data_IF_248029902357
#
_entry.id   IF_248029902357
#
_cell.length_a   1.000
_cell.length_b   1.000
_cell.length_c   1.000
_cell.angle_alpha   90.00
_cell.angle_beta   90.00
_cell.angle_gamma   90.00
#
_symmetry.space_group_name_H-M   'P 1'
#
loop_
_entity.id
_entity.type
_entity.pdbx_description
1 polymer ?
#
# COMPACT_ATOMS: atom_id res chain seq x y z
N UNK A 1 -15.78 -14.89 -37.62
CA UNK A 1 -14.98 -14.35 -38.18
C UNK A 1 -14.95 -12.99 -37.74
N UNK A 2 -15.95 -12.22 -37.07
CA UNK A 2 -15.96 -11.27 -36.64
C UNK A 2 -16.22 -10.34 -35.23
N UNK A 3 -15.29 -11.33 -34.38
CA UNK A 3 -14.97 -11.06 -32.90
C UNK A 3 -13.62 -11.10 -32.88
N UNK A 4 -12.72 -11.09 -33.28
CA UNK A 4 -10.88 -10.96 -33.12
C UNK A 4 -10.61 -9.69 -33.55
N UNK A 5 -11.78 -8.59 -34.11
CA UNK A 5 -10.45 -7.63 -34.29
C UNK A 5 -11.73 -6.15 -32.96
N UNK A 6 -12.80 -6.29 -32.80
CA UNK A 6 -12.97 -5.48 -31.22
C UNK A 6 -12.05 -5.52 -30.18
N UNK A 7 -11.11 -6.79 -29.39
CA UNK A 7 -10.13 -6.99 -28.46
C UNK A 7 -8.91 -6.85 -29.25
N UNK A 8 -9.05 -5.80 -30.01
CA UNK A 8 -7.44 -5.37 -30.56
C UNK A 8 -7.72 -3.78 -30.39
N UNK A 9 -8.79 -3.56 -30.13
CA UNK A 9 -8.96 -1.91 -30.11
C UNK A 9 -9.15 -0.99 -28.63
N UNK A 10 -9.63 -2.31 -27.75
CA UNK A 10 -9.71 -2.03 -26.41
C UNK A 10 -8.12 -1.58 -25.62
N UNK A 11 -7.09 -2.27 -26.06
CA UNK A 11 -5.89 -1.68 -25.63
C UNK A 11 -5.75 -0.41 -26.39
N UNK A 12 -5.79 0.34 -27.31
CA UNK A 12 -5.51 1.04 -28.18
C UNK A 12 -6.56 2.50 -27.56
N UNK A 13 -7.64 2.24 -27.26
CA UNK A 13 -8.63 3.52 -26.06
C UNK A 13 -7.85 3.53 -24.62
N UNK A 14 -7.41 2.70 -24.37
CA UNK A 14 -6.63 2.65 -22.93
C UNK A 14 -5.18 3.28 -23.22
N UNK A 15 -4.20 2.50 -24.20
CA UNK A 15 -3.42 3.69 -24.78
C UNK A 15 -4.03 5.05 -24.77
N UNK A 16 -4.95 5.34 -25.52
CA UNK A 16 -5.27 6.74 -25.46
C UNK A 16 -5.74 7.81 -24.92
N UNK A 17 -6.30 6.77 -23.51
CA UNK A 17 -6.18 7.82 -22.53
C UNK A 17 -4.78 7.78 -21.57
N UNK A 18 -3.83 7.08 -21.77
CA UNK A 18 -2.79 6.80 -21.14
C UNK A 18 -1.70 8.23 -21.87
N UNK A 19 -2.08 8.49 -23.35
CA UNK A 19 -1.25 8.94 -24.23
C UNK A 19 -1.98 10.07 -24.41
N UNK A 20 -3.07 10.69 -24.26
CA UNK A 20 -3.95 11.99 -23.91
C UNK A 20 -3.73 13.00 -22.78
N UNK A 21 -2.83 12.37 -21.68
CA UNK A 21 -2.59 13.49 -21.03
C UNK A 21 -1.16 14.13 -21.81
N UNK A 22 -0.72 13.56 -22.95
CA UNK A 22 0.11 14.47 -23.73
C UNK A 22 -0.24 15.24 -24.85
N UNK A 23 -1.96 15.42 -24.67
CA UNK A 23 -2.38 16.42 -26.00
C UNK A 23 -3.05 17.68 -25.84
N UNK A 24 -3.42 17.75 -23.85
CA UNK A 24 -3.69 19.46 -23.35
C UNK A 24 -2.83 20.40 -23.16
N UNK A 25 -1.72 20.32 -23.77
CA UNK A 25 -0.93 21.34 -24.20
C UNK A 25 -1.76 22.13 -24.99
N UNK A 26 -1.90 22.25 -26.46
CA UNK A 26 -3.05 22.40 -27.75
C UNK A 26 -4.13 22.77 -27.68
N UNK A 27 -4.83 22.14 -26.81
CA UNK A 27 -6.22 22.75 -26.17
C UNK A 27 -6.50 23.79 -25.53
N UNK A 28 -5.57 23.73 -24.45
CA UNK A 28 -5.54 25.01 -23.88
C UNK A 28 -5.13 26.75 -24.52
N UNK A 29 -4.75 26.53 -25.65
CA UNK A 29 -4.73 27.77 -26.83
C UNK A 29 -5.84 28.08 -27.53
N UNK A 30 -6.79 27.64 -27.39
CA UNK A 30 -8.49 27.56 -27.65
C UNK A 30 -9.58 28.07 -26.22
N UNK A 31 -9.06 27.27 -25.22
CA UNK A 31 -10.09 27.55 -24.41
C UNK A 31 -9.82 28.78 -23.42
N UNK A 32 -8.51 29.16 -23.88
CA UNK A 32 -8.30 30.63 -23.20
C UNK A 32 -8.38 32.26 -24.12
N UNK A 33 -9.72 31.50 -25.09
CA UNK A 33 -10.16 32.67 -25.54
C UNK A 33 -11.54 32.87 -24.99
N UNK A 34 -12.29 32.27 -23.83
CA UNK A 34 -13.57 32.54 -23.36
C UNK A 34 -13.70 32.86 -21.95
N UNK A 35 -12.61 32.57 -21.09
CA UNK A 35 -12.45 33.56 -20.15
C UNK A 35 -11.08 34.22 -20.43
N UNK A 36 -11.59 36.13 -20.70
CA UNK A 36 -10.80 37.17 -20.81
C UNK A 36 -9.95 37.02 -19.76
N UNK A 37 -8.84 36.54 -19.05
CA UNK A 37 -7.68 37.23 -18.76
C UNK A 37 -6.75 36.51 -18.25
N UNK A 38 -5.57 37.17 -19.39
CA UNK A 38 -4.05 36.29 -18.94
C UNK A 38 -3.52 37.23 -19.70
N UNK A 39 -2.82 38.48 -18.84
CA UNK A 39 -1.80 39.26 -19.82
C UNK A 39 -0.67 39.37 -18.61
N UNK A 40 0.74 39.12 -19.39
CA UNK A 40 1.79 39.29 -18.88
C UNK A 40 2.59 37.60 -18.57
N UNK A 41 3.05 37.11 -19.84
CA UNK A 41 4.06 36.69 -19.51
C UNK A 41 4.73 35.86 -20.79
N UNK A 42 4.73 36.05 -21.82
CA UNK A 42 4.75 35.79 -23.40
C UNK A 42 5.19 36.70 -24.30
N UNK A 43 6.88 37.29 -23.68
CA UNK A 43 7.56 37.99 -24.70
C UNK A 43 8.83 38.04 -24.44
N UNK A 44 9.42 37.11 -24.10
CA UNK A 44 10.85 37.06 -24.47
C UNK A 44 11.70 35.04 -24.57
N UNK A 45 11.49 34.64 -25.40
CA UNK A 45 12.48 33.43 -25.22
C UNK A 45 12.98 33.41 -26.50
N UNK A 46 14.19 33.07 -26.67
CA UNK A 46 15.08 33.36 -28.20
C UNK A 46 15.03 31.55 -28.04
N UNK A 47 15.19 31.60 -29.42
CA UNK A 47 15.39 30.15 -30.10
C UNK A 47 16.94 30.28 -29.83
N UNK A 48 17.35 28.76 -29.21
CA UNK A 48 18.73 28.43 -28.96
C UNK A 48 19.35 27.09 -29.61
N UNK A 49 19.99 27.16 -30.54
CA UNK A 49 20.83 26.25 -31.47
C UNK A 49 21.79 25.61 -30.16
N UNK A 50 22.21 24.08 -30.45
CA UNK A 50 22.97 23.88 -29.81
C UNK A 50 24.33 24.34 -29.40
N UNK A 51 25.29 24.57 -28.66
CA UNK A 51 26.45 24.36 -28.37
C UNK A 51 26.56 24.46 -26.95
N UNK A 52 27.42 23.42 -26.62
CA UNK A 52 27.72 22.71 -25.37
C UNK A 52 28.82 23.88 -24.18
N UNK A 53 28.90 23.57 -22.93
CA UNK A 53 29.57 24.71 -22.24
C UNK A 53 28.87 25.89 -21.86
N UNK A 54 28.39 25.96 -20.36
CA UNK A 54 28.66 26.99 -19.56
C UNK A 54 26.96 26.81 -18.82
N UNK A 55 27.03 25.64 -17.52
CA UNK A 55 25.71 25.73 -16.88
C UNK A 55 25.21 26.98 -16.45
N UNK A 56 23.85 27.84 -16.17
CA UNK A 56 23.37 28.78 -15.25
C UNK A 56 23.34 28.12 -13.87
N UNK A 57 23.79 28.41 -13.04
CA UNK A 57 23.34 28.22 -11.35
C UNK A 57 22.10 28.89 -11.29
N UNK A 58 20.97 27.64 -11.07
CA UNK A 58 19.64 27.60 -11.45
C UNK A 58 18.90 28.09 -10.04
N UNK A 59 19.04 29.28 -9.92
CA UNK A 59 18.80 29.96 -8.32
C UNK A 59 17.68 28.93 -7.36
N UNK A 60 18.15 28.58 -6.38
CA UNK A 60 17.44 27.87 -5.60
C UNK A 60 16.50 28.33 -4.90
N UNK A 61 14.67 28.35 -5.40
CA UNK A 61 13.78 28.22 -4.58
C UNK A 61 13.76 27.87 -3.29
N UNK A 62 14.47 28.51 -2.66
CA UNK A 62 13.99 28.27 -1.20
C UNK A 62 12.83 28.73 -0.69
N UNK A 63 11.86 27.99 -0.57
CA UNK A 63 10.64 27.94 0.51
C UNK A 63 10.99 28.12 1.74
N UNK A 64 10.13 29.92 2.30
CA UNK A 64 10.78 29.83 3.87
C UNK A 64 9.51 29.40 4.33
N UNK A 65 9.65 28.44 5.11
CA UNK A 65 9.19 27.63 6.15
C UNK A 65 8.79 28.57 6.81
N UNK A 66 7.63 29.58 7.26
CA UNK A 66 7.52 30.11 8.76
C UNK A 66 7.03 29.41 9.24
N UNK A 67 7.28 29.62 10.91
CA UNK A 67 7.07 29.83 12.03
C UNK A 67 7.93 30.13 13.27
N UNK A 68 8.20 31.41 13.82
CA UNK A 68 8.37 31.01 15.43
C UNK A 68 6.99 30.34 15.85
N UNK A 69 7.42 29.32 16.68
CA UNK A 69 5.86 28.35 17.15
C UNK A 69 6.26 28.19 18.21
N UNK A 70 5.47 28.70 19.39
CA UNK A 70 5.78 28.18 20.48
C UNK A 70 5.57 27.41 21.33
N UNK A 71 6.38 26.79 22.08
CA UNK A 71 6.72 25.47 22.64
C UNK A 71 5.83 24.98 23.71
N UNK A 72 5.16 23.55 24.26
CA UNK A 72 5.02 23.14 24.79
C UNK A 72 5.71 21.73 25.13
N UNK A 73 5.81 21.54 26.39
CA UNK A 73 6.79 20.41 26.91
C UNK A 73 6.47 19.30 26.67
N UNK A 74 6.06 18.25 25.73
CA UNK A 74 5.31 17.22 25.67
C UNK A 74 6.73 15.98 25.37
N UNK A 75 8.46 16.54 25.78
CA UNK A 75 9.30 15.91 25.61
C UNK A 75 9.02 14.42 26.12
N UNK A 76 8.55 14.51 27.67
CA UNK A 76 8.49 13.63 28.91
C UNK A 76 7.56 12.24 27.81
N UNK A 77 6.16 12.73 27.44
CA UNK A 77 5.35 12.14 26.99
C UNK A 77 5.50 11.35 25.50
N UNK A 78 6.44 12.11 24.25
CA UNK A 78 7.01 11.87 23.42
C UNK A 78 8.43 10.73 23.41
N UNK A 79 9.20 11.20 24.27
CA UNK A 79 10.19 9.85 24.59
C UNK A 79 9.85 8.66 25.50
N UNK A 80 8.77 9.06 26.63
CA UNK A 80 8.19 7.56 26.88
C UNK A 80 7.28 6.49 26.02
N UNK A 81 6.83 7.73 24.60
CA UNK A 81 6.33 6.64 23.60
C UNK A 81 7.28 5.76 22.85
N UNK A 82 8.11 6.49 22.42
CA UNK A 82 9.39 5.98 21.43
C UNK A 82 10.04 4.60 22.42
N UNK A 83 10.05 4.52 23.40
CA UNK A 83 10.61 3.58 24.13
C UNK A 83 9.41 2.44 24.19
N UNK A 84 8.63 2.95 24.73
CA UNK A 84 6.69 1.94 24.53
C UNK A 84 7.50 1.41 22.86
N UNK A 85 6.93 2.05 21.93
CA UNK A 85 7.35 1.50 20.54
C UNK A 85 8.53 0.38 20.36
N UNK A 86 10.10 0.96 20.87
CA UNK A 86 11.51 0.18 20.48
C UNK A 86 10.83 -1.22 21.97
N UNK A 87 10.08 -0.92 22.55
CA UNK A 87 10.13 -2.28 23.31
C UNK A 87 8.99 -3.33 23.02
N UNK A 88 7.81 -2.72 22.11
CA UNK A 88 7.46 -3.50 21.37
C UNK A 88 7.97 -4.19 20.20
N UNK A 89 9.12 -3.97 19.83
CA UNK A 89 9.41 -4.17 18.15
C UNK A 89 10.99 -5.37 18.86
N UNK A 90 11.39 -4.64 19.96
CA UNK A 90 12.05 -5.57 20.02
C UNK A 90 12.64 -6.59 21.17
N UNK A 91 11.17 -6.41 21.79
CA UNK A 91 11.01 -7.33 23.18
C UNK A 91 9.68 -8.14 22.64
N UNK A 92 8.48 -7.65 22.75
CA UNK A 92 7.22 -8.01 23.10
C UNK A 92 7.48 -8.76 21.68
N UNK A 93 7.29 -8.80 20.46
CA UNK A 93 7.31 -9.03 19.27
C UNK A 93 8.44 -10.20 19.26
N UNK A 94 9.38 -10.39 19.51
CA UNK A 94 9.94 -11.92 19.33
C UNK A 94 9.95 -12.68 20.48
N UNK A 95 9.53 -12.14 21.46
CA UNK A 95 8.79 -13.27 23.07
C UNK A 95 7.89 -13.75 22.45
N UNK A 96 6.79 -13.15 21.31
CA UNK A 96 5.51 -13.62 20.89
C UNK A 96 5.98 -14.39 19.92
N UNK A 97 7.02 -14.58 18.90
CA UNK A 97 7.16 -15.27 17.93
C UNK A 97 8.06 -16.65 18.50
N UNK A 98 8.63 -16.75 19.79
CA UNK A 98 9.75 -17.91 20.30
C UNK A 98 8.61 -18.28 20.85
N UNK A 99 7.82 -17.58 21.44
CA UNK A 99 6.29 -18.85 21.71
C UNK A 99 5.32 -19.36 21.16
N UNK A 100 5.26 -18.81 19.78
CA UNK A 100 4.45 -19.31 18.63
C UNK A 100 4.32 -20.93 18.65
N UNK A 101 3.23 -21.47 19.04
CA UNK A 101 3.43 -23.25 19.33
C UNK A 101 3.32 -23.41 17.57
N UNK A 102 3.62 -25.08 17.43
CA UNK A 102 3.57 -25.33 16.44
C UNK A 102 2.05 -25.66 16.46
N UNK A 103 0.78 -25.78 16.77
CA UNK A 103 -0.56 -25.50 17.47
C UNK A 103 -1.29 -24.11 16.64
N UNK A 104 -0.71 -23.21 17.01
CA UNK A 104 -0.69 -21.47 16.56
C UNK A 104 -0.18 -21.56 14.60
N UNK A 105 0.39 -22.73 14.23
CA UNK A 105 1.02 -21.99 13.33
C UNK A 105 -0.20 -23.09 12.29
N UNK A 106 -0.72 -24.12 12.73
CA UNK A 106 -1.39 -24.72 12.67
C UNK A 106 -3.15 -24.44 12.17
N UNK A 107 -3.79 -23.84 13.32
CA UNK A 107 -4.88 -23.39 13.20
C UNK A 107 -5.31 -22.01 12.49
N UNK A 108 -3.94 -21.44 12.37
CA UNK A 108 -4.34 -20.28 11.27
C UNK A 108 -4.20 -20.32 9.75
N UNK A 109 -4.04 -21.31 9.58
CA UNK A 109 -4.30 -21.75 7.75
C UNK A 109 -5.51 -20.96 7.07
N UNK A 110 -6.36 -20.90 7.11
CA UNK A 110 -7.42 -19.97 6.43
C UNK A 110 -6.86 -18.64 6.88
N UNK A 111 -6.11 -18.09 8.18
CA UNK A 111 -6.12 -16.57 8.55
C UNK A 111 -4.95 -16.64 7.65
N UNK A 112 -3.54 -17.92 7.45
CA UNK A 112 -2.55 -17.57 6.75
C UNK A 112 -3.08 -16.93 4.97
N UNK A 113 -3.99 -17.33 4.21
CA UNK A 113 -4.50 -17.14 2.76
C UNK A 113 -4.94 -15.42 3.39
N UNK A 114 -5.50 -14.86 4.56
CA UNK A 114 -5.89 -13.86 4.69
C UNK A 114 -4.59 -12.91 4.43
N UNK A 115 -3.78 -13.20 5.81
CA UNK A 115 -2.40 -12.66 5.85
C UNK A 115 -1.30 -12.58 4.88
N UNK A 116 -1.59 -13.63 3.48
CA UNK A 116 -0.85 -13.71 2.32
C UNK A 116 -1.29 -12.38 1.97
N UNK A 117 -2.28 -12.15 1.46
CA UNK A 117 -3.16 -11.01 0.84
C UNK A 117 -2.36 -9.59 1.20
N UNK A 118 -2.78 -10.16 2.60
CA UNK A 118 -2.67 -8.42 3.08
C UNK A 118 -0.78 -8.36 4.11
N UNK A 119 0.20 -8.73 2.94
CA UNK A 119 1.42 -8.72 3.55
C UNK A 119 1.94 -7.16 3.02
N UNK A 120 2.68 -7.17 3.96
CA UNK A 120 3.59 -5.82 3.96
C UNK A 120 4.96 -6.47 3.15
N UNK A 121 5.71 -5.10 3.33
CA UNK A 121 7.45 -5.12 2.89
C UNK A 121 7.50 -5.03 4.45
N UNK A 122 8.79 -5.49 4.25
CA UNK A 122 9.69 -5.26 5.55
C UNK A 122 9.66 -4.12 5.93
N UNK A 123 9.92 -3.07 4.77
CA UNK A 123 9.93 -1.40 5.18
C UNK A 123 9.26 -0.81 6.37
N UNK A 124 7.58 -1.45 5.97
CA UNK A 124 6.47 -1.22 6.79
C UNK A 124 6.83 -1.28 8.20
N UNK A 125 7.83 -2.17 9.11
CA UNK A 125 7.64 -1.89 10.48
C UNK A 125 8.48 -0.39 11.00
N UNK A 126 9.99 -0.12 9.57
CA UNK A 126 10.22 0.86 9.64
C UNK A 126 9.30 2.16 9.78
N UNK A 127 8.59 2.45 8.79
CA UNK A 127 7.73 3.17 8.06
C UNK A 127 7.04 3.62 9.64
N UNK A 128 5.93 3.06 9.87
CA UNK A 128 5.29 2.69 10.70
C UNK A 128 5.38 3.47 12.26
N UNK A 129 6.87 3.12 12.35
CA UNK A 129 7.30 3.91 13.94
C UNK A 129 7.34 5.20 14.63
N UNK A 130 7.39 6.34 13.18
CA UNK A 130 7.15 7.41 13.95
C UNK A 130 5.42 7.48 14.27
N UNK A 131 4.51 6.61 13.28
CA UNK A 131 3.84 6.93 13.35
C UNK A 131 2.97 6.44 14.49
N UNK A 132 3.47 5.05 14.72
CA UNK A 132 3.09 4.44 16.46
C UNK A 132 3.40 5.50 17.40
N UNK A 133 4.88 6.64 17.60
CA UNK A 133 5.34 6.98 18.78
C UNK A 133 4.67 8.33 18.64
N UNK A 134 4.12 8.66 17.93
CA UNK A 134 2.69 9.78 17.57
C UNK A 134 1.89 10.11 18.22
N UNK A 135 1.33 8.32 17.43
CA UNK A 135 -0.55 7.77 18.36
C UNK A 135 -0.20 7.41 19.81
N UNK A 136 1.12 6.73 20.36
CA UNK A 136 0.57 6.88 22.15
C UNK A 136 1.29 7.72 22.73
N UNK A 137 2.03 8.90 21.97
CA UNK A 137 2.13 10.30 22.78
C UNK A 137 0.89 10.62 22.94
N UNK A 138 -0.03 11.13 21.76
CA UNK A 138 -1.63 11.48 21.35
C UNK A 138 -2.29 11.33 22.55
N UNK A 139 -2.25 9.64 23.02
CA UNK A 139 -2.67 8.78 23.63
C UNK A 139 -2.72 8.88 25.18
N UNK A 140 -1.20 9.63 25.41
CA UNK A 140 -1.27 9.98 26.91
C UNK A 140 -1.13 11.01 27.33
N UNK A 141 -0.69 12.27 26.26
CA UNK A 141 -1.14 13.71 26.52
C UNK A 141 -2.58 13.98 26.58
N UNK A 142 -3.19 13.30 25.82
CA UNK A 142 -5.08 13.21 25.80
C UNK A 142 -5.71 12.91 26.99
N UNK A 143 -4.94 11.82 27.80
CA UNK A 143 -5.20 11.30 29.00
C UNK A 143 -4.60 12.42 30.09
N UNK A 144 -3.77 13.75 29.78
CA UNK A 144 -2.87 14.01 30.98
C UNK A 144 -3.97 15.63 30.84
N UNK A 145 -4.47 15.91 29.76
CA UNK A 145 -4.69 17.24 29.28
C UNK A 145 -6.20 17.47 28.85
N UNK A 146 -6.74 15.94 29.01
CA UNK A 146 -8.16 16.10 28.87
C UNK A 146 -8.58 16.50 27.37
N UNK A 147 -7.64 16.94 26.44
CA UNK A 147 -7.74 17.14 25.06
C UNK A 147 -7.08 16.82 24.10
N UNK A 148 -7.42 16.10 22.67
CA UNK A 148 -6.99 15.86 21.57
C UNK A 148 -5.99 16.83 20.87
N UNK A 149 -4.68 16.26 21.36
CA UNK A 149 -3.70 17.30 20.67
C UNK A 149 -3.73 16.54 19.44
N UNK A 150 -3.57 17.87 18.23
CA UNK A 150 -3.69 18.10 16.51
C UNK A 150 -2.04 18.92 16.01
N UNK A 151 -1.08 18.76 16.75
CA UNK A 151 -0.04 19.73 16.58
C UNK A 151 0.78 19.24 16.34
N UNK A 152 1.95 19.87 15.21
CA UNK A 152 3.44 19.14 15.66
C UNK A 152 3.93 19.76 16.45
N UNK A 153 5.20 18.48 16.86
CA UNK A 153 6.13 18.29 17.99
C UNK A 153 7.36 18.28 17.47
N UNK A 154 8.28 19.28 17.71
CA UNK A 154 9.64 19.26 17.05
C UNK A 154 10.36 17.85 17.76
N UNK A 155 10.08 17.32 18.79
CA UNK A 155 10.61 16.10 19.22
C UNK A 155 10.09 14.59 18.13
N UNK A 156 8.82 14.72 17.34
CA UNK A 156 8.43 13.78 16.75
C UNK A 156 8.88 14.11 15.45
N UNK A 157 9.02 15.55 14.87
CA UNK A 157 10.08 16.00 13.54
C UNK A 157 11.41 15.70 13.40
N UNK A 158 11.86 15.13 14.61
CA UNK A 158 13.20 14.31 14.52
C UNK A 158 13.18 12.96 14.60
N UNK A 159 12.14 12.28 14.49
CA UNK A 159 12.11 11.23 14.69
C UNK A 159 11.12 10.30 13.09
N UNK A 160 10.34 11.25 12.40
CA UNK A 160 9.56 11.38 11.85
C UNK A 160 10.47 10.87 10.60
N UNK A 161 9.90 10.31 9.70
CA UNK A 161 10.68 9.34 8.37
C UNK A 161 11.55 10.89 7.51
N UNK A 162 12.45 10.75 7.52
CA UNK A 162 13.57 11.90 6.84
C UNK A 162 13.40 11.51 5.31
N UNK A 163 12.50 11.02 4.68
CA UNK A 163 12.69 10.59 3.28
C UNK A 163 11.32 12.26 2.76
N UNK A 164 11.24 13.07 3.49
CA UNK A 164 10.95 14.39 2.52
C UNK A 164 12.25 14.25 1.62
N UNK A 165 11.64 14.01 0.83
CA UNK A 165 12.28 13.95 -0.68
C UNK A 165 12.67 15.59 -0.78
N UNK A 166 13.53 15.71 -0.39
CA UNK A 166 14.19 17.42 -0.45
C UNK A 166 14.15 17.96 -2.02
N UNK A 167 14.76 17.14 -3.31
CA UNK A 167 14.57 17.80 -4.16
C UNK A 167 14.18 16.85 -5.52
N UNK A 168 13.37 16.75 -6.28
CA UNK A 168 13.01 16.11 -7.12
C UNK A 168 13.76 16.01 -8.31
N UNK A 169 14.74 14.97 -8.47
CA UNK A 169 15.02 15.15 -10.08
C UNK A 169 14.19 15.08 -10.90
N UNK A 170 14.69 15.83 -11.83
CA UNK A 170 14.12 16.34 -13.59
C UNK A 170 14.37 14.68 -14.58
N UNK A 171 13.36 13.94 -14.12
CA UNK A 171 13.20 12.36 -14.73
C UNK A 171 12.05 12.09 -15.44
N UNK A 172 12.46 11.41 -16.78
CA UNK A 172 11.43 11.64 -17.82
C UNK A 172 10.07 10.52 -17.26
N UNK A 173 10.81 9.52 -16.06
CA UNK A 173 9.40 8.72 -16.13
C UNK A 173 9.47 8.49 -14.13
N UNK A 174 8.14 8.05 -14.22
CA UNK A 174 7.47 7.34 -12.57
C UNK A 174 8.68 7.05 -11.92
N UNK A 175 8.81 7.63 -10.65
CA UNK A 175 9.57 6.84 -9.71
C UNK A 175 8.85 5.50 -9.47
N UNK A 176 9.21 4.25 -8.53
CA UNK A 176 8.26 3.52 -8.51
C UNK A 176 7.61 3.24 -6.88
N UNK A 177 7.96 4.14 -6.01
CA UNK A 177 7.66 3.89 -4.96
C UNK A 177 6.12 5.16 -4.87
N UNK A 178 6.02 5.92 -6.06
CA UNK A 178 5.39 7.14 -6.56
C UNK A 178 5.62 8.72 -5.72
N UNK A 179 7.14 9.05 -5.29
CA UNK A 179 7.41 10.08 -5.13
C UNK A 179 7.88 10.97 -6.00
N UNK A 180 7.20 12.25 -5.94
CA UNK A 180 7.87 13.14 -7.16
C UNK A 180 6.83 13.60 -7.76
N UNK A 181 5.76 12.47 -7.49
CA UNK A 181 4.64 12.81 -8.88
C UNK A 181 3.98 14.27 -8.83
N UNK A 182 4.16 14.80 -7.49
CA UNK A 182 4.14 16.24 -7.17
C UNK A 182 5.02 17.29 -6.81
N UNK A 183 5.06 17.95 -7.29
CA UNK A 183 6.84 18.61 -6.77
C UNK A 183 6.79 19.85 -5.78
N UNK A 184 5.79 19.88 -5.67
CA UNK A 184 5.07 21.13 -4.49
C UNK A 184 5.10 19.92 -3.55
N UNK A 185 4.63 18.91 -3.47
CA UNK A 185 4.15 17.89 -2.15
C UNK A 185 4.76 16.68 -2.80
N UNK A 186 6.09 16.57 -2.72
CA UNK A 186 6.62 14.93 -3.14
C UNK A 186 6.48 13.58 -3.17
N UNK A 187 5.70 13.65 -1.48
CA UNK A 187 5.18 12.58 -1.24
C UNK A 187 3.67 12.13 -1.83
N UNK A 188 3.03 13.29 -2.28
CA UNK A 188 1.21 12.94 -1.82
C UNK A 188 1.24 11.93 -3.17
N UNK A 189 0.47 10.64 -2.88
CA UNK A 189 0.47 9.62 -3.43
C UNK A 189 1.27 8.74 -3.44
N UNK A 190 2.35 9.22 -3.11
CA UNK A 190 3.86 7.96 -2.80
C UNK A 190 2.77 6.35 -2.03
N UNK A 191 4.20 5.77 -1.88
CA UNK A 191 3.89 4.16 -0.87
C UNK A 191 4.40 4.87 0.79
N UNK A 192 3.68 4.14 1.33
CA UNK A 192 3.49 4.62 2.70
C UNK A 192 2.89 5.63 3.32
N UNK A 193 2.40 6.35 2.36
CA UNK A 193 1.65 7.62 2.60
C UNK A 193 0.20 7.25 3.56
N UNK A 194 -0.31 7.58 4.26
CA UNK A 194 -1.55 7.88 4.57
C UNK A 194 -2.60 8.10 4.24
N UNK A 195 -3.39 7.35 3.79
CA UNK A 195 -5.00 7.40 2.79
C UNK A 195 -5.88 9.06 2.95
N UNK A 196 -6.23 9.11 2.02
CA UNK A 196 -6.95 10.63 2.44
C UNK A 196 -8.11 10.28 3.16
N UNK A 197 -7.79 11.27 4.01
CA UNK A 197 -9.62 11.55 4.76
C UNK A 197 -10.27 12.60 4.18
N UNK A 198 -11.24 12.16 3.23
CA UNK A 198 -12.40 12.55 3.57
C UNK A 198 -13.51 13.20 4.67
N UNK A 199 -13.36 12.67 5.17
CA UNK A 199 -14.13 12.89 6.65
C UNK A 199 -13.38 12.91 7.82
N UNK A 200 -13.63 13.59 9.09
CA UNK A 200 -12.64 13.23 10.60
C UNK A 200 -13.03 12.00 11.25
N UNK A 201 -11.54 10.96 11.78
CA UNK A 201 -11.51 9.55 11.98
C UNK A 201 -12.66 9.58 13.39
N UNK A 202 -13.70 8.64 13.37
CA UNK A 202 -14.36 8.17 14.05
C UNK A 202 -14.09 7.27 15.30
N UNK A 203 -12.96 7.42 15.76
CA UNK A 203 -12.77 6.23 16.98
C UNK A 203 -13.24 6.52 18.63
N UNK A 204 -13.41 5.22 19.00
CA UNK A 204 -13.86 5.40 19.79
C UNK A 204 -13.47 5.87 21.73
N UNK A 205 -12.20 6.53 21.43
CA UNK A 205 -11.20 7.83 21.83
C UNK A 205 -10.83 8.34 21.20
N UNK A 206 -11.67 8.98 20.34
CA UNK A 206 -10.88 9.55 19.02
C UNK A 206 -9.83 10.03 18.86
N UNK A 207 -8.78 8.92 19.25
CA UNK A 207 -7.57 8.58 18.74
C UNK A 207 -7.15 7.26 17.75
N UNK A 208 -7.64 5.98 18.75
CA UNK A 208 -7.71 4.75 17.61
C UNK A 208 -8.14 3.78 18.23
N UNK A 209 -9.11 3.75 19.40
CA UNK A 209 -9.93 2.45 19.91
C UNK A 209 -10.57 2.37 19.06
N UNK A 210 -11.17 0.89 18.94
CA UNK A 210 -12.12 0.87 17.81
C UNK A 210 -13.78 1.23 18.21
N UNK A 211 -14.24 1.67 17.18
CA UNK A 211 -15.40 2.37 17.41
C UNK A 211 -15.98 2.24 18.45
N UNK A 212 -17.01 2.61 19.56
CA UNK A 212 -17.83 2.12 20.37
C UNK A 212 -18.84 3.25 19.57
N UNK A 213 -20.28 2.55 20.13
CA UNK A 213 -21.68 2.99 19.85
C UNK A 213 -21.85 4.56 21.09
N UNK A 214 -22.12 5.71 19.92
CA UNK A 214 -22.22 6.82 20.42
C UNK A 214 -23.17 7.08 21.53
N UNK A 215 -24.11 6.08 21.65
CA UNK A 215 -25.12 6.17 22.65
C UNK A 215 -25.00 5.34 23.85
N UNK A 216 -24.54 4.32 23.81
CA UNK A 216 -24.32 3.22 25.05
C UNK A 216 -22.71 3.30 25.52
N UNK A 217 -22.16 4.09 24.53
CA UNK A 217 -20.81 4.28 24.88
C UNK A 217 -20.01 2.41 24.84
N UNK A 218 -21.26 1.37 24.73
CA UNK A 218 -19.92 0.10 24.20
C UNK A 218 -20.14 -0.73 23.16
N UNK A 219 -18.68 -1.60 23.06
CA UNK A 219 -18.85 -2.05 21.74
C UNK A 219 -19.80 -1.85 20.80
N UNK A 220 -19.52 -2.09 19.76
CA UNK A 220 -20.70 -2.49 18.50
C UNK A 220 -20.50 -3.96 18.44
N UNK A 221 -21.65 -4.66 17.61
CA UNK A 221 -22.30 -5.58 17.10
C UNK A 221 -21.08 -6.32 16.97
N UNK A 222 -20.67 -7.65 17.15
CA UNK A 222 -19.91 -8.54 16.91
C UNK A 222 -20.01 -8.80 15.15
N UNK A 223 -18.80 -8.54 14.54
CA UNK A 223 -19.04 -8.47 12.92
C UNK A 223 -19.35 -9.48 12.28
N UNK A 224 -18.89 -11.02 13.01
CA UNK A 224 -19.28 -12.06 12.81
C UNK A 224 -20.71 -12.47 12.78
N UNK A 225 -21.52 -11.80 13.95
CA UNK A 225 -22.74 -12.15 14.30
C UNK A 225 -23.65 -11.13 13.01
N UNK A 226 -23.11 -9.97 12.64
CA UNK A 226 -23.15 -8.91 11.21
C UNK A 226 -23.20 -9.83 10.74
N UNK A 227 -22.33 -10.59 9.64
CA UNK A 227 -22.34 -11.37 8.76
C UNK A 227 -23.35 -12.59 8.46
N UNK A 228 -23.45 -13.13 9.69
CA UNK A 228 -24.35 -14.23 9.72
C UNK A 228 -25.91 -13.58 9.22
N UNK A 229 -26.32 -12.56 9.88
CA UNK A 229 -27.46 -11.87 9.79
C UNK A 229 -27.89 -11.27 8.73
N UNK A 230 -26.47 -10.25 8.16
CA UNK A 230 -27.00 -9.37 6.84
C UNK A 230 -26.61 -9.89 6.08
N UNK A 231 -25.56 -10.74 5.32
CA UNK A 231 -25.11 -11.41 4.27
C UNK A 231 -25.60 -12.82 4.14
N UNK A 232 -26.91 -13.11 3.77
CA UNK A 232 -27.56 -14.30 3.25
C UNK A 232 -26.88 -14.06 1.52
N UNK A 233 -26.73 -15.51 1.10
CA UNK A 233 -26.66 -15.77 -0.26
C UNK A 233 -27.87 -15.03 -1.36
N UNK A 234 -27.41 -14.11 -2.06
CA UNK A 234 -28.36 -13.63 -2.78
C UNK A 234 -29.22 -14.63 -4.07
N UNK A 235 -30.66 -14.68 -4.37
CA UNK A 235 -30.65 -14.88 -5.16
C UNK A 235 -30.06 -14.33 -6.71
N UNK A 236 -29.90 -15.42 -7.40
CA UNK A 236 -29.36 -15.27 -8.67
C UNK A 236 -29.85 -14.30 -9.74
N UNK A 237 -29.71 -13.69 -10.05
CA UNK A 237 -30.53 -12.26 -10.83
C UNK A 237 -28.81 -12.52 -12.13
N UNK A 238 -29.84 -12.56 -13.64
CA UNK A 238 -28.96 -12.57 -14.70
C UNK A 238 -28.36 -11.13 -14.70
N UNK A 239 -27.12 -10.86 -14.75
CA UNK A 239 -26.56 -9.24 -14.55
C UNK A 239 -26.56 -9.34 -16.18
N UNK A 240 -26.52 -8.21 -17.00
CA UNK A 240 -25.80 -8.05 -18.07
C UNK A 240 -24.27 -7.72 -18.24
N UNK A 241 -23.37 -7.70 -17.33
CA UNK A 241 -22.46 -7.58 -17.15
C UNK A 241 -21.16 -9.06 -17.04
N UNK A 242 -20.30 -8.81 -17.81
CA UNK A 242 -19.45 -9.94 -17.80
C UNK A 242 -18.84 -10.13 -16.23
N UNK A 243 -18.03 -11.56 -16.30
CA UNK A 243 -17.47 -11.61 -15.01
C UNK A 243 -16.03 -11.04 -14.70
N UNK A 244 -15.59 -10.79 -16.20
CA UNK A 244 -14.64 -9.52 -16.08
C UNK A 244 -14.99 -8.34 -15.90
N UNK A 245 -15.92 -7.39 -15.52
CA UNK A 245 -16.27 -6.07 -14.52
C UNK A 245 -15.61 -6.25 -13.53
N UNK A 246 -15.78 -7.23 -12.56
CA UNK A 246 -15.11 -6.80 -11.11
C UNK A 246 -14.21 -7.56 -11.11
N UNK A 247 -13.61 -8.47 -11.86
CA UNK A 247 -11.87 -8.55 -11.84
C UNK A 247 -11.26 -7.63 -12.26
N UNK A 248 -11.48 -6.53 -13.32
CA UNK A 248 -10.79 -5.69 -14.16
C UNK A 248 -11.20 -4.34 -12.73
N UNK A 249 -12.12 -4.12 -12.34
CA UNK A 249 -12.46 -3.47 -11.01
C UNK A 249 -11.25 -3.94 -9.46
N UNK A 250 -11.19 -4.92 -9.41
CA UNK A 250 -9.94 -5.76 -8.65
C UNK A 250 -8.94 -5.08 -8.92
N UNK A 251 -8.84 -5.55 -10.19
CA UNK A 251 -7.09 -5.51 -10.83
C UNK A 251 -6.38 -3.65 -10.60
N UNK A 252 -7.79 -2.67 -10.91
CA UNK A 252 -7.52 -1.64 -10.41
C UNK A 252 -7.12 -0.80 -9.43
N UNK A 253 -8.36 -1.47 -8.29
CA UNK A 253 -7.97 -1.47 -6.97
C UNK A 253 -6.68 -1.38 -6.73
N UNK A 254 -6.16 -2.51 -6.33
CA UNK A 254 -4.93 -3.30 -6.61
C UNK A 254 -3.42 -2.53 -7.00
N UNK A 255 -3.95 -1.98 -8.00
CA UNK A 255 -2.97 -0.56 -8.21
C UNK A 255 -2.89 0.51 -7.73
N UNK A 256 -3.64 0.99 -6.82
CA UNK A 256 -3.81 2.46 -6.30
C UNK A 256 -3.81 2.02 -4.88
N UNK A 257 -4.66 0.85 -4.31
CA UNK A 257 -4.48 0.86 -3.13
C UNK A 257 -4.47 -0.40 -2.39
N UNK A 258 -3.55 -0.75 -1.32
CA UNK A 258 -2.92 -2.04 -0.48
C UNK A 258 -2.81 -1.63 0.91
N UNK A 259 -3.85 -2.87 1.41
CA UNK A 259 -4.20 -2.41 2.49
C UNK A 259 -3.00 -3.40 3.51
N UNK A 260 -2.33 -2.95 3.72
CA UNK A 260 -1.37 -4.03 4.93
C UNK A 260 -1.79 -4.33 6.41
N UNK A 261 -1.83 -5.32 6.72
CA UNK A 261 -2.00 -5.79 8.04
C UNK A 261 -0.47 -5.43 9.01
N UNK A 262 -0.20 -5.29 9.92
CA UNK A 262 0.63 -5.28 10.84
C UNK A 262 1.13 -6.95 11.19
N UNK A 263 2.59 -7.15 10.75
CA UNK A 263 3.19 -8.58 10.79
C UNK A 263 4.14 -8.42 11.32
N UNK A 264 4.75 -9.76 12.23
CA UNK A 264 5.79 -10.03 13.28
C UNK A 264 6.85 -10.17 11.57
N UNK A 265 8.31 -9.70 12.16
CA UNK A 265 9.07 -9.85 11.29
C UNK A 265 10.51 -11.25 11.90
N UNK A 266 10.66 -11.75 11.49
CA UNK A 266 11.85 -12.84 11.63
C UNK A 266 13.11 -12.01 12.28
N UNK A 267 14.27 -12.48 13.27
CA UNK A 267 15.08 -11.99 13.46
C UNK A 267 16.16 -11.69 12.52
N UNK A 268 15.63 -12.00 11.29
CA UNK A 268 16.54 -11.20 9.78
C UNK A 268 15.85 -10.05 9.55
N UNK A 269 14.99 -10.04 9.82
CA UNK A 269 13.98 -9.00 9.04
C UNK A 269 13.63 -9.59 7.58
N UNK A 270 13.61 -10.66 6.80
CA UNK A 270 12.92 -10.79 5.73
C UNK A 270 12.13 -11.50 5.58
N UNK A 271 11.78 -11.95 6.92
CA UNK A 271 10.39 -13.05 7.13
C UNK A 271 9.27 -12.18 7.73
N UNK A 272 7.92 -11.97 6.81
CA UNK A 272 6.72 -11.89 7.58
C UNK A 272 5.77 -13.19 7.98
N UNK A 273 5.57 -13.02 9.25
CA UNK A 273 4.95 -13.90 10.21
C UNK A 273 3.53 -12.88 10.48
N UNK A 274 2.28 -13.77 10.22
CA UNK A 274 0.81 -13.44 11.00
C UNK A 274 1.00 -13.55 12.15
N UNK A 275 0.14 -12.19 13.13
CA UNK A 275 0.34 -12.35 14.66
C UNK A 275 -0.50 -13.30 14.87
N UNK A 276 -0.54 -13.88 15.71
CA UNK A 276 -1.58 -14.99 16.61
C UNK A 276 -2.19 -14.06 17.55
N UNK A 277 -3.65 -13.71 16.91
CA UNK A 277 -4.49 -12.64 17.29
C UNK A 277 -5.65 -13.82 18.10
N UNK A 278 -5.80 -14.60 17.88
CA UNK A 278 -6.86 -15.75 18.66
C UNK A 278 -6.09 -16.69 19.69
N UNK A 279 -4.56 -16.00 19.74
CA UNK A 279 -4.21 -17.27 21.43
C UNK A 279 -4.12 -16.13 22.37
N UNK A 280 -4.58 -17.32 23.86
CA UNK A 280 -4.86 -16.17 25.00
C UNK A 280 -2.82 -16.07 25.15
N UNK A 281 -2.07 -14.88 24.88
CA UNK A 281 -1.22 -14.42 25.14
C UNK A 281 -0.34 -15.56 25.98
N UNK A 282 0.92 -16.48 25.63
CA UNK A 282 2.16 -16.90 26.65
C UNK A 282 2.23 -16.00 26.89
N UNK A 283 1.73 -16.18 28.57
CA UNK A 283 2.47 -15.21 29.88
C UNK A 283 1.50 -13.58 29.65
N UNK A 284 0.32 -13.99 29.28
CA UNK A 284 -0.62 -12.88 28.73
C UNK A 284 -0.47 -11.97 27.92
N UNK A 285 0.82 -12.05 27.33
CA UNK A 285 1.41 -10.96 26.19
C UNK A 285 0.47 -10.98 24.79
N UNK A 286 -0.54 -10.25 24.94
CA UNK A 286 -1.00 -9.97 23.24
C UNK A 286 -0.54 -8.22 22.58
N UNK A 287 -0.41 -8.83 21.45
CA UNK A 287 -0.33 -8.07 20.66
C UNK A 287 -1.02 -6.75 20.52
N UNK A 288 -0.53 -5.47 20.83
CA UNK A 288 -1.47 -4.31 21.20
C UNK A 288 -1.99 -4.29 19.34
N UNK A 289 -1.65 -4.46 18.59
CA UNK A 289 -2.52 -4.37 17.21
C UNK A 289 -3.51 -5.36 16.80
N UNK A 290 -3.85 -6.73 17.65
CA UNK A 290 -4.51 -7.93 17.83
C UNK A 290 -6.00 -7.25 17.73
N UNK A 291 -7.14 -7.44 16.80
CA UNK A 291 -8.43 -7.00 17.46
C UNK A 291 -9.48 -8.12 16.40
N UNK A 292 -9.21 -9.40 17.21
CA UNK A 292 -9.58 -10.39 16.77
C UNK A 292 -11.18 -10.75 16.95
N UNK A 293 -11.87 -11.26 16.42
CA UNK A 293 -13.23 -11.70 15.92
C UNK A 293 -13.76 -13.04 16.61
N UNK A 294 -14.59 -12.60 17.99
CA UNK A 294 -14.76 -13.66 18.41
C UNK A 294 -15.75 -14.44 17.73
N UNK A 295 -16.06 -15.78 17.71
CA UNK A 295 -17.35 -16.47 16.82
C UNK A 295 -18.01 -16.91 17.87
N UNK A 296 -19.33 -16.57 17.69
CA UNK A 296 -20.68 -16.53 18.58
C UNK A 296 -20.81 -17.96 18.44
N UNK A 297 -21.47 -18.34 19.72
CA UNK A 297 -21.67 -19.89 20.28
C UNK A 297 -22.97 -20.47 18.59
N UNK A 298 -23.74 -19.48 18.48
CA UNK A 298 -24.88 -19.70 17.78
C UNK A 298 -24.10 -19.76 16.23
N UNK A 299 -23.42 -19.53 15.77
CA UNK A 299 -22.67 -19.30 14.39
C UNK A 299 -22.80 -20.92 13.94
N UNK A 300 -23.80 -21.75 13.15
CA UNK A 300 -24.07 -22.76 12.15
C UNK A 300 -23.09 -23.07 11.57
N UNK A 301 -22.21 -22.22 11.14
CA UNK A 301 -21.39 -22.05 10.41
C UNK A 301 -19.31 -22.81 10.70
N UNK A 302 -19.26 -21.95 12.13
CA UNK A 302 -18.09 -21.94 12.24
C UNK A 302 -17.77 -22.28 13.98
N UNK A 303 -19.09 -22.10 14.40
CA UNK A 303 -19.01 -22.16 16.17
C UNK A 303 -18.41 -24.28 16.29
N UNK A 304 -18.16 -24.66 15.17
CA UNK A 304 -17.62 -26.22 15.80
C UNK A 304 -16.84 -26.69 15.71
N UNK A 305 -15.94 -25.44 14.90
CA UNK A 305 -14.51 -25.31 14.26
C UNK A 305 -13.16 -24.59 14.81
N UNK A 306 -13.78 -23.71 14.84
CA UNK A 306 -13.52 -22.34 15.74
C UNK A 306 -13.99 -21.59 16.65
N UNK A 307 -13.54 -20.76 17.57
CA UNK A 307 -13.89 -20.05 18.66
C UNK A 307 -13.20 -18.46 18.28
N UNK A 308 -12.67 -18.26 17.26
CA UNK A 308 -12.12 -16.88 17.20
C UNK A 308 -11.14 -17.02 15.46
N UNK A 309 -11.43 -15.80 14.78
CA UNK A 309 -10.81 -15.33 13.54
C UNK A 309 -9.87 -13.92 13.98
N UNK A 310 -8.07 -14.71 13.33
CA UNK A 310 -7.35 -13.61 14.01
C UNK A 310 -7.32 -12.16 12.52
N UNK A 311 -7.26 -11.16 13.61
CA UNK A 311 -7.74 -10.13 13.18
C UNK A 311 -6.67 -8.60 13.33
N UNK A 312 -5.17 -8.91 12.96
CA UNK A 312 -4.07 -7.77 12.69
C UNK A 312 -4.86 -6.36 12.32
N UNK A 313 -4.68 -5.69 12.79
CA UNK A 313 -4.94 -4.50 12.56
C UNK A 313 -4.30 -3.96 11.15
N UNK A 314 -4.64 -2.43 10.26
CA UNK A 314 -3.54 -2.18 9.23
C UNK A 314 -2.55 -1.22 9.80
N UNK A 315 -1.48 -1.61 9.71
CA UNK A 315 -0.36 -0.65 9.58
C UNK A 315 -0.70 0.76 9.48
N UNK A 316 -0.20 1.22 10.21
CA UNK A 316 0.38 2.61 10.62
C UNK A 316 0.99 3.62 9.59
N UNK A 317 0.13 4.70 9.35
CA UNK A 317 1.04 5.52 8.53
C UNK A 317 1.25 7.48 9.23
N UNK A 318 2.73 7.48 9.52
CA UNK A 318 2.90 9.02 9.65
C UNK A 318 2.61 10.35 9.02
N UNK A 319 1.56 10.56 9.53
CA UNK A 319 0.95 12.31 8.64
C UNK A 319 2.45 13.04 8.46
N UNK A 320 2.05 13.95 7.29
CA UNK A 320 3.39 14.46 6.91
C UNK A 320 3.66 15.43 8.45
N UNK A 321 5.38 15.71 8.68
CA UNK A 321 5.58 16.12 9.75
C UNK A 321 5.42 15.45 10.98
N UNK A 322 4.84 14.41 10.97
CA UNK A 322 4.19 13.28 11.85
C UNK A 322 3.83 13.84 13.57
N UNK A 323 2.69 14.76 13.07
CA UNK A 323 1.88 15.62 14.42
C UNK A 323 0.92 14.48 15.22
N UNK A 324 0.99 15.05 16.43
CA UNK A 324 -0.38 14.16 17.63
C UNK A 324 -1.38 14.57 16.68
N UNK A 325 -2.27 13.41 16.99
CA UNK A 325 -3.46 13.46 16.59
C UNK A 325 -3.99 11.43 16.18
N UNK A 326 -4.88 11.29 15.65
CA UNK A 326 -5.65 10.30 15.53
C UNK A 326 -5.01 9.14 14.70
N UNK A 327 -5.24 8.04 14.70
CA UNK A 327 -4.31 7.13 13.60
C UNK A 327 -4.96 7.32 12.46
N UNK A 328 -3.91 7.13 11.44
CA UNK A 328 -3.94 6.91 10.14
C UNK A 328 -3.47 5.56 9.70
N UNK A 329 -3.94 4.99 8.54
CA UNK A 329 -4.09 4.27 7.99
C UNK A 329 -2.90 4.01 6.83
N UNK A 330 -2.14 3.14 6.42
CA UNK A 330 -0.65 3.42 5.48
C UNK A 330 -1.36 2.69 4.14
N UNK A 331 -1.09 3.36 3.31
CA UNK A 331 -1.38 2.90 1.45
C UNK A 331 -0.46 2.02 1.63
N UNK A 332 0.27 0.60 1.20
CA UNK A 332 1.01 0.09 0.70
C UNK A 332 1.37 0.00 -0.98
N UNK A 333 0.23 0.27 -1.65
CA UNK A 333 0.56 0.93 -3.11
C UNK A 333 0.69 2.44 -3.11
N UNK A 334 1.00 2.72 -4.56
CA UNK A 334 1.34 4.05 -5.67
C UNK A 334 -0.29 4.57 -5.14
N UNK A 335 -0.74 5.61 -5.07
CA UNK A 335 -2.26 5.98 -5.17
C UNK A 335 -2.31 6.32 -6.59
N UNK A 336 -1.52 5.97 -7.42
CA UNK A 336 -1.75 6.47 -8.77
C UNK A 336 -2.18 5.15 -9.50
N UNK A 337 -2.75 5.21 -10.79
CA UNK A 337 -3.01 4.02 -11.83
C UNK A 337 -1.83 4.56 -12.93
N UNK A 338 -0.42 3.90 -12.20
CA UNK A 338 0.89 3.51 -13.03
C UNK A 338 1.00 1.97 -13.00
N UNK A 339 0.23 1.04 -13.02
CA UNK A 339 0.52 -0.68 -13.21
C UNK A 339 1.50 -1.10 -12.12
N UNK A 340 1.66 -0.53 -10.91
CA UNK A 340 2.43 -0.82 -10.03
C UNK A 340 2.01 -2.19 -9.24
N UNK A 341 0.93 -2.84 -9.40
CA UNK A 341 0.41 -4.31 -9.33
C UNK A 341 1.40 -4.92 -10.40
N UNK A 342 1.79 -4.64 -11.56
CA UNK A 342 2.65 -5.34 -12.38
C UNK A 342 4.23 -5.45 -12.29
N UNK A 343 4.49 -3.82 -11.98
CA UNK A 343 6.02 -3.09 -11.67
C UNK A 343 6.74 -3.20 -10.26
N UNK A 344 5.66 -3.12 -8.98
CA UNK A 344 6.07 -3.20 -7.75
C UNK A 344 6.12 -1.68 -7.75
N UNK A 345 5.43 -1.07 -5.97
CA UNK A 345 5.63 -0.40 -5.40
C UNK A 345 7.03 0.00 -4.56
N UNK A 346 8.12 -0.26 -4.89
CA UNK A 346 9.43 -0.18 -4.97
C UNK A 346 10.95 -0.34 -5.54
N UNK A 347 11.53 0.02 -5.10
CA UNK A 347 12.84 -0.40 -6.22
C UNK A 347 13.31 -1.36 -5.86
N UNK A 348 13.43 -2.00 -4.87
CA UNK A 348 13.57 -3.71 -4.41
C UNK A 348 13.33 -4.60 -5.31
N UNK A 349 11.61 -4.34 -5.25
CA UNK A 349 10.63 -5.00 -6.27
C UNK A 349 10.70 -4.81 -7.76
N UNK A 350 10.67 -3.62 -7.76
CA UNK A 350 10.81 -3.51 -9.28
C UNK A 350 12.12 -4.12 -10.16
N UNK A 351 13.33 -4.07 -9.20
CA UNK A 351 14.63 -4.63 -9.54
C UNK A 351 14.69 -6.08 -9.57
N UNK A 352 13.74 -6.85 -8.94
CA UNK A 352 13.08 -8.73 -8.87
C UNK A 352 12.55 -8.85 -10.39
N UNK A 353 11.91 -7.95 -10.32
CA UNK A 353 10.96 -8.57 -11.51
C UNK A 353 11.55 -8.12 -13.25
N UNK A 354 12.43 -7.64 -13.18
CA UNK A 354 13.10 -6.93 -14.26
C UNK A 354 14.46 -8.11 -15.17
N UNK A 355 14.27 -8.52 -16.07
CA UNK A 355 14.78 -10.07 -16.63
C UNK A 355 16.63 -8.93 -17.15
N UNK A 356 16.49 -7.91 -16.96
CA UNK A 356 17.36 -7.15 -17.17
C UNK A 356 18.47 -7.16 -18.95
N UNK A 357 17.30 -7.45 -19.62
CA UNK A 357 17.43 -8.39 -21.16
C UNK A 357 16.94 -7.38 -21.62
N UNK A 358 16.89 -6.80 -22.62
CA UNK A 358 16.18 -6.62 -23.95
C UNK A 358 14.70 -5.38 -23.49
N UNK A 359 14.78 -5.00 -22.57
CA UNK A 359 14.44 -4.03 -21.70
C UNK A 359 12.59 -5.01 -20.98
N UNK A 360 13.25 -6.31 -20.91
CA UNK A 360 12.10 -7.39 -20.24
C UNK A 360 11.72 -7.38 -18.83
N UNK A 361 10.47 -7.91 -18.56
CA UNK A 361 9.93 -8.27 -17.19
C UNK A 361 10.44 -10.05 -17.16
N UNK A 362 11.02 -10.54 -16.31
CA UNK A 362 10.86 -11.55 -15.59
C UNK A 362 9.74 -12.44 -16.44
N UNK A 363 10.00 -13.74 -16.86
CA UNK A 363 8.56 -14.88 -16.86
C UNK A 363 9.37 -16.18 -16.93
N UNK A 364 7.94 -16.92 -16.12
CA UNK A 364 8.84 -18.24 -16.24
C UNK A 364 8.62 -19.07 -17.38
N UNK A 365 9.63 -19.69 -18.02
CA UNK A 365 9.41 -20.66 -18.85
C UNK A 365 8.99 -22.17 -18.64
N UNK A 366 7.99 -22.96 -18.74
CA UNK A 366 7.62 -24.18 -18.96
C UNK A 366 7.71 -24.83 -20.22
N UNK A 367 8.07 -25.99 -20.74
CA UNK A 367 8.47 -26.04 -21.99
C UNK A 367 7.05 -26.45 -22.39
N UNK A 368 5.68 -26.88 -22.05
CA UNK A 368 5.01 -27.00 -22.67
C UNK A 368 3.98 -25.20 -23.03
N UNK A 369 4.18 -24.39 -22.56
CA UNK A 369 3.78 -23.03 -23.12
C UNK A 369 4.67 -21.93 -23.53
N UNK A 370 6.09 -22.12 -23.22
CA UNK A 370 7.30 -21.03 -23.74
C UNK A 370 6.92 -20.12 -21.94
N UNK A 371 7.42 -18.58 -22.86
CA UNK A 371 7.71 -17.39 -21.78
C UNK A 371 6.43 -16.60 -21.69
N UNK A 372 5.37 -18.00 -21.13
CA UNK A 372 4.18 -16.78 -20.89
C UNK A 372 3.56 -16.23 -19.63
N UNK A 373 3.49 -16.97 -18.58
CA UNK A 373 3.76 -16.55 -16.99
C UNK A 373 4.40 -15.80 -16.70
N UNK A 374 4.02 -15.34 -15.38
CA UNK A 374 4.87 -14.33 -14.13
C UNK A 374 5.61 -15.44 -13.90
N UNK A 375 6.69 -14.48 -13.69
CA UNK A 375 7.68 -15.57 -12.82
C UNK A 375 7.41 -16.07 -11.57
N UNK A 376 7.68 -17.39 -11.46
CA UNK A 376 8.02 -17.87 -10.14
C UNK A 376 9.27 -18.06 -9.41
N UNK A 377 8.98 -16.95 -8.32
CA UNK A 377 10.45 -17.02 -7.18
C UNK A 377 9.90 -18.04 -6.73
N UNK A 378 11.11 -18.88 -6.56
CA UNK A 378 11.16 -20.32 -5.78
C UNK A 378 11.19 -19.35 -4.37
N UNK A 379 11.05 -20.38 -3.55
CA UNK A 379 10.48 -19.26 -2.14
C UNK A 379 11.88 -19.09 -1.61
N UNK A 380 12.09 -17.65 -1.49
CA UNK A 380 12.16 -16.77 -0.78
C UNK A 380 11.32 -17.34 0.52
N UNK A 381 11.86 -18.11 1.60
CA UNK A 381 11.37 -18.45 2.85
C UNK A 381 10.22 -18.00 3.17
N UNK A 382 9.07 -17.20 2.67
CA UNK A 382 8.23 -16.56 3.00
C UNK A 382 7.53 -18.19 3.89
N UNK A 383 6.97 -18.04 4.89
CA UNK A 383 5.96 -18.44 5.50
C UNK A 383 4.89 -18.80 4.66
N UNK A 384 4.33 -18.11 3.67
CA UNK A 384 3.18 -18.86 2.85
C UNK A 384 3.29 -19.10 1.86
N UNK A 385 4.32 -20.06 1.50
CA UNK A 385 4.88 -20.70 0.32
C UNK A 385 4.12 -21.78 0.23
N UNK A 386 3.50 -22.28 1.06
CA UNK A 386 2.56 -23.64 1.51
C UNK A 386 1.17 -23.09 0.77
N UNK A 387 0.90 -21.88 0.73
CA UNK A 387 -0.66 -21.12 0.79
C UNK A 387 -0.89 -21.66 -1.10
N UNK A 388 0.04 -21.47 -2.14
CA UNK A 388 -0.07 -21.46 -3.56
C UNK A 388 0.46 -23.10 -3.95
N UNK A 389 0.95 -23.76 -2.89
CA UNK A 389 0.92 -25.25 -3.14
C UNK A 389 1.56 -26.53 -1.86
N UNK A 390 0.54 -26.49 -1.58
CA UNK A 390 0.20 -27.36 -0.88
C UNK A 390 1.15 -29.18 -0.60
N UNK A 391 1.01 -29.36 -2.10
CA UNK A 391 1.36 -30.88 -2.39
C UNK A 391 2.19 -31.01 -3.74
N UNK A 392 2.67 -30.47 -4.27
CA UNK A 392 2.90 -30.70 -5.42
C UNK A 392 4.00 -30.10 -6.29
N UNK A 393 5.52 -28.88 -5.75
CA UNK A 393 6.18 -28.53 -6.35
C UNK A 393 6.11 -27.69 -6.61
N UNK A 394 4.80 -26.68 -6.91
CA UNK A 394 4.68 -25.22 -7.19
C UNK A 394 4.91 -24.31 -6.38
N UNK A 395 5.12 -22.90 -7.39
CA UNK A 395 5.53 -21.80 -5.85
C UNK A 395 4.52 -20.92 -7.21
N UNK A 396 4.13 -19.95 -5.96
CA UNK A 396 3.50 -18.74 -6.23
C UNK A 396 4.00 -17.90 -7.51
N UNK A 397 3.04 -17.37 -7.74
CA UNK A 397 3.50 -16.28 -8.88
C UNK A 397 4.08 -15.13 -8.44
N UNK A 398 4.91 -14.21 -8.89
CA UNK A 398 5.17 -13.18 -8.41
C UNK A 398 5.23 -12.48 -9.10
N UNK A 399 4.53 -11.01 -8.67
CA UNK A 399 4.35 -9.50 -9.36
C UNK A 399 4.88 -8.53 -8.57
N UNK A 400 4.23 -7.28 -9.35
CA UNK A 400 4.20 -6.00 -8.81
C UNK A 400 3.54 -5.97 -6.98
N UNK A 401 2.26 -6.91 -7.27
CA UNK A 401 1.37 -6.97 -5.94
C UNK A 401 1.37 -8.14 -5.63
N UNK A 402 1.62 -8.43 -4.51
CA UNK A 402 0.70 -10.32 -3.48
C UNK A 402 -0.72 -10.45 -4.31
N UNK A 403 -1.02 -9.92 -4.75
CA UNK A 403 -2.64 -10.13 -5.18
C UNK A 403 -3.39 -11.21 -6.13
N UNK A 404 -1.46 -11.11 -7.05
CA UNK A 404 -1.64 -12.10 -8.38
C UNK A 404 -1.92 -13.48 -8.15
N UNK A 405 -1.95 -13.66 -6.49
CA UNK A 405 -2.04 -15.38 -6.20
C UNK A 405 -3.26 -15.34 -5.73
N UNK A 406 -4.39 -14.57 -5.60
CA UNK A 406 -5.86 -14.48 -5.10
C UNK A 406 -6.68 -14.78 -5.32
N UNK A 407 -6.45 -14.63 -6.55
CA UNK A 407 -7.66 -15.54 -7.63
C UNK A 407 -7.00 -16.14 -9.00
N UNK A 408 -7.63 -17.10 -9.31
CA UNK A 408 -6.51 -17.36 -11.06
C UNK A 408 -7.07 -16.33 -12.32
N UNK A 409 -8.01 -15.67 -11.67
CA UNK A 409 -8.54 -14.15 -12.55
C UNK A 409 -7.47 -13.13 -12.13
N UNK A 410 -6.89 -13.48 -11.56
CA UNK A 410 -6.15 -12.36 -10.78
C UNK A 410 -4.86 -12.42 -11.55
N UNK A 411 -4.31 -13.95 -11.45
CA UNK A 411 -2.95 -14.60 -12.19
C UNK A 411 -3.15 -14.46 -13.88
N UNK A 412 -4.43 -14.59 -14.32
CA UNK A 412 -4.09 -13.99 -16.07
C UNK A 412 -4.12 -12.74 -16.57
N UNK A 413 -4.84 -11.30 -15.53
CA UNK A 413 -4.99 -10.30 -15.83
C UNK A 413 -3.38 -9.61 -15.86
N UNK A 414 -2.64 -10.15 -14.34
CA UNK A 414 -1.04 -10.10 -14.53
C UNK A 414 -0.30 -10.37 -15.33
N UNK A 415 -0.55 -11.72 -15.74
CA UNK A 415 0.11 -12.33 -17.21
C UNK A 415 -0.11 -12.05 -18.37
N UNK A 416 -1.30 -11.45 -18.52
CA UNK A 416 -1.76 -9.98 -19.95
C UNK A 416 -0.66 -9.08 -20.07
N UNK A 417 -0.68 -8.54 -19.03
CA UNK A 417 -0.10 -7.36 -19.02
C UNK A 417 1.64 -7.22 -18.85
N UNK A 418 2.07 -8.32 -18.55
CA UNK A 418 3.37 -8.55 -18.48
C UNK A 418 3.65 -9.43 -19.92
N UNK A 419 2.97 -10.17 -20.81
CA UNK A 419 3.13 -10.17 -21.92
C UNK A 419 3.14 -8.84 -22.51
N UNK A 420 1.77 -8.41 -22.61
CA UNK A 420 1.82 -7.14 -23.10
C UNK A 420 3.61 -6.28 -22.89
N UNK A 421 3.78 -5.88 -22.03
CA UNK A 421 5.20 -5.37 -21.51
C UNK A 421 6.03 -5.99 -22.73
N UNK A 422 6.44 -7.11 -22.60
CA UNK A 422 7.78 -7.84 -23.19
C UNK A 422 7.06 -7.63 -24.75
N UNK A 423 5.78 -7.81 -24.79
CA UNK A 423 5.82 -7.53 -26.37
C UNK A 423 6.41 -5.94 -27.17
N UNK A 424 5.78 -4.99 -26.27
CA UNK A 424 6.21 -3.79 -26.10
C UNK A 424 7.97 -3.11 -26.29
N UNK A 425 8.37 -3.93 -25.63
CA UNK A 425 9.63 -4.03 -25.27
C UNK A 425 10.37 -4.54 -26.57
N UNK A 426 10.24 -5.74 -26.91
CA UNK A 426 10.55 -6.09 -28.11
C UNK A 426 10.40 -5.41 -29.64
N UNK A 427 9.52 -5.12 -29.64
CA UNK A 427 9.28 -4.02 -30.83
C UNK A 427 9.96 -2.61 -30.79
N UNK A 428 10.07 -1.88 -29.36
CA UNK A 428 11.01 -0.72 -29.43
C UNK A 428 13.00 -1.45 -29.67
N UNK A 429 12.98 -2.74 -29.28
CA UNK A 429 13.98 -3.23 -29.61
C UNK A 429 14.40 -3.01 -30.96
N UNK A 430 13.47 -3.58 -32.09
CA UNK A 430 13.77 -3.66 -33.16
C UNK A 430 13.75 -2.27 -34.10
N UNK A 431 13.05 -1.50 -33.41
CA UNK A 431 13.01 0.15 -33.50
C UNK A 431 14.26 0.90 -33.45
N UNK A 432 14.94 0.58 -32.66
CA UNK A 432 16.50 0.96 -32.16
C UNK A 432 17.35 0.47 -33.20
N UNK A 433 17.11 -0.76 -33.27
CA UNK A 433 18.33 -1.55 -34.96
C UNK A 433 18.03 -0.73 -36.35
N UNK A 434 16.88 -0.24 -36.35
CA UNK A 434 16.43 0.18 -38.06
C UNK A 434 16.97 1.85 -38.07
#
# INVERSE_FOLDING_TARGET
MRLSRLLLLLPWVISFLVINVYSLRDQNAENCRLFGECDAIADSLPEFSENIENEPVINKITFKIPHQRSYSSNQNEIQWAQTKVEELFNRTEPLILENMSEFDKNRQAPSNFWAAHTLSTPAAREKSFPALVALLATKRIAKSKNVIPNELDPQLEAICPRDTVQYCENRKYRTFDGSCNNIANPMWGATYSPMQRFIDADYGDGISALRASKHSKQDLPNVRYLSTVLFREPFVKQDQLTTLVPHFAQFIFNDMVHIASVQLTDGGGEKQIPIPCCHSGVHGLRHPECASIRIPKNDKRLSDFVDCMPYPRTITAAREGCPLGPREQANSATSFLDASTIYGSTKQKAKQLRAFRNGQLLTTSKASFGDIFPTTIDPIKTTFSSICAPSAGHSCFFSGSEHVNFLPTSAALHTIWIRQHNNIANQLLVRKKL
#
